data_IF_856160341383
#
_entry.id   IF_856160341383
#
_cell.length_a   1.000
_cell.length_b   1.000
_cell.length_c   1.000
_cell.angle_alpha   90.00
_cell.angle_beta   90.00
_cell.angle_gamma   90.00
#
_symmetry.space_group_name_H-M   'P 1'
#
loop_
_entity.id
_entity.type
_entity.pdbx_description
1 polymer ?
#
# COMPACT_ATOMS: atom_id res chain seq x y z
N UNK A 1 30.61 -12.82 5.62
CA UNK A 1 30.27 -11.63 6.19
C UNK A 1 29.65 -11.21 7.47
N UNK A 2 29.93 -10.92 8.19
CA UNK A 2 30.20 -11.00 9.74
C UNK A 2 28.63 -10.58 10.59
N UNK A 3 28.00 -10.27 11.35
CA UNK A 3 26.80 -10.31 12.13
C UNK A 3 26.44 -8.99 11.87
N UNK A 4 27.56 -7.74 11.88
CA UNK A 4 27.06 -6.56 11.96
C UNK A 4 27.19 -5.52 10.76
N UNK A 5 28.07 -6.28 9.81
CA UNK A 5 27.70 -5.50 8.49
C UNK A 5 26.22 -6.30 7.73
N UNK A 6 26.05 -7.48 8.13
CA UNK A 6 24.81 -8.53 7.56
C UNK A 6 23.81 -7.72 8.03
N UNK A 7 23.96 -7.17 9.31
CA UNK A 7 22.14 -6.31 10.26
C UNK A 7 22.68 -4.70 9.46
N UNK A 8 23.64 -4.02 9.09
CA UNK A 8 23.53 -2.52 8.87
C UNK A 8 23.09 -2.95 7.12
N UNK A 9 23.60 -4.06 5.99
CA UNK A 9 22.61 -3.97 4.51
C UNK A 9 21.18 -4.59 4.85
N UNK A 10 20.78 -4.62 5.74
CA UNK A 10 19.16 -5.35 6.18
C UNK A 10 18.21 -3.66 6.58
N UNK A 11 18.73 -2.77 6.01
CA UNK A 11 17.82 -1.60 6.52
C UNK A 11 18.76 -0.06 6.44
N UNK A 12 19.88 -0.23 6.48
CA UNK A 12 20.91 0.91 6.39
C UNK A 12 21.57 1.94 5.21
N UNK A 13 21.04 1.11 4.44
CA UNK A 13 21.41 1.58 2.68
C UNK A 13 22.28 1.00 2.34
N UNK A 14 22.34 0.27 0.86
CA UNK A 14 23.66 -0.57 0.37
C UNK A 14 24.30 0.18 0.14
N UNK A 15 24.35 1.13 -0.30
CA UNK A 15 25.25 2.28 -0.89
C UNK A 15 26.21 2.87 0.11
N UNK A 16 26.29 3.24 1.48
CA UNK A 16 27.10 3.26 2.21
C UNK A 16 28.09 2.18 2.68
N UNK A 17 27.77 0.65 2.45
CA UNK A 17 28.61 -0.43 3.10
C UNK A 17 29.28 -1.27 2.21
N UNK A 18 29.55 -0.75 0.80
CA UNK A 18 29.88 -1.31 -0.57
C UNK A 18 28.65 -1.70 -1.50
N UNK A 19 29.22 -2.71 -2.45
CA UNK A 19 27.92 -3.43 -3.94
C UNK A 19 27.44 -4.55 -2.90
N UNK A 20 26.58 -4.66 -3.11
CA UNK A 20 25.73 -5.82 -2.77
C UNK A 20 25.31 -6.21 -4.59
N UNK A 21 26.02 -7.75 -4.49
CA UNK A 21 26.01 -8.87 -5.29
C UNK A 21 24.81 -10.02 -5.22
N UNK A 22 24.45 -10.30 -4.29
CA UNK A 22 22.87 -10.81 -4.15
C UNK A 22 22.81 -10.85 -2.79
N UNK A 23 20.99 -11.49 -3.21
CA UNK A 23 20.64 -11.70 -1.66
C UNK A 23 20.39 -13.34 -1.70
N UNK A 24 20.31 -13.51 -0.50
CA UNK A 24 19.36 -15.28 -0.03
C UNK A 24 18.11 -14.41 0.51
N UNK A 25 17.17 -14.74 0.04
CA UNK A 25 15.88 -14.26 0.42
C UNK A 25 15.01 -15.43 0.83
N UNK A 26 14.46 -16.11 2.03
CA UNK A 26 13.18 -16.28 2.87
C UNK A 26 11.92 -16.28 2.03
N UNK A 27 11.45 -17.24 1.66
CA UNK A 27 10.00 -17.00 1.10
C UNK A 27 8.45 -17.16 2.12
N UNK A 28 7.71 -16.48 1.92
CA UNK A 28 7.27 -16.86 2.60
C UNK A 28 5.19 -17.29 2.08
N UNK A 29 4.97 -17.95 3.26
CA UNK A 29 3.61 -18.47 2.53
C UNK A 29 2.63 -17.47 2.43
N UNK A 30 1.78 -17.16 1.45
CA UNK A 30 0.86 -16.39 0.82
C UNK A 30 -0.33 -16.89 0.52
N UNK A 31 -1.26 -16.82 0.94
CA UNK A 31 -2.55 -17.84 0.96
C UNK A 31 -3.08 -17.95 -1.14
N UNK A 32 -3.52 -18.91 -1.64
CA UNK A 32 -4.05 -18.47 -2.77
C UNK A 32 -4.50 -17.50 -3.24
N UNK A 33 -5.61 -17.35 -2.70
CA UNK A 33 -6.10 -16.13 -2.90
C UNK A 33 -6.38 -15.14 -1.65
N UNK A 34 -6.41 -14.03 -1.99
CA UNK A 34 -6.38 -12.56 -1.06
C UNK A 34 -7.88 -11.70 -1.62
N UNK A 35 -7.58 -10.73 -0.62
CA UNK A 35 -8.89 -9.85 -0.48
C UNK A 35 -8.18 -8.66 -1.02
N UNK A 36 -8.93 -7.92 -1.98
CA UNK A 36 -8.76 -6.98 -1.92
C UNK A 36 -9.88 -5.80 -2.28
N UNK A 37 -9.69 -4.24 -2.07
CA UNK A 37 -10.09 -2.78 -2.26
C UNK A 37 -9.58 -1.80 -1.88
N UNK A 38 -10.15 -1.39 -2.73
CA UNK A 38 -10.54 0.38 -3.49
C UNK A 38 -11.08 1.24 -3.69
N UNK A 39 -11.25 2.30 -2.85
CA UNK A 39 -12.63 3.24 -2.82
C UNK A 39 -11.79 4.80 -2.90
N UNK A 40 -12.43 5.84 -3.67
CA UNK A 40 -11.64 6.97 -3.25
C UNK A 40 -13.02 7.91 -2.63
N UNK A 41 -12.60 8.99 -2.16
CA UNK A 41 -13.30 10.13 -1.50
C UNK A 41 -13.03 11.50 -1.74
N UNK A 42 -13.30 12.43 -2.33
CA UNK A 42 -12.75 13.77 -2.54
C UNK A 42 -13.01 14.62 -1.16
N UNK A 43 -12.73 15.47 -1.21
CA UNK A 43 -13.17 16.75 -0.05
C UNK A 43 -14.16 16.83 0.48
N UNK A 44 -15.47 17.11 -0.84
CA UNK A 44 -16.43 17.53 -0.83
C UNK A 44 -17.44 16.06 -0.44
N UNK A 45 -16.61 14.84 0.00
CA UNK A 45 -17.18 13.53 0.37
C UNK A 45 -16.68 13.11 2.13
N UNK A 46 -16.22 14.54 2.54
CA UNK A 46 -15.36 13.81 3.95
C UNK A 46 -14.03 13.22 3.81
N UNK A 47 -13.94 13.28 3.11
CA UNK A 47 -12.11 12.68 2.77
C UNK A 47 -11.36 13.20 4.04
N UNK A 48 -11.39 14.24 4.67
CA UNK A 48 -9.99 14.78 5.84
C UNK A 48 -10.55 14.25 7.16
N UNK A 49 -11.83 13.99 7.06
CA UNK A 49 -12.45 13.08 8.54
C UNK A 49 -12.24 11.87 8.58
N UNK A 50 -12.46 10.89 7.34
CA UNK A 50 -11.96 9.79 6.83
C UNK A 50 -10.46 9.57 6.99
N UNK A 51 -9.99 10.58 6.51
CA UNK A 51 -8.14 10.26 6.61
C UNK A 51 -7.99 10.35 8.34
N UNK A 52 -8.11 11.37 8.93
CA UNK A 52 -7.75 10.99 10.25
C UNK A 52 -8.66 10.09 10.90
N UNK A 53 -9.74 9.42 11.10
CA UNK A 53 -10.56 8.26 11.26
C UNK A 53 -9.22 7.13 11.24
N UNK A 54 -8.98 6.58 9.49
CA UNK A 54 -7.85 5.90 8.81
C UNK A 54 -6.61 6.28 9.57
N UNK A 55 -5.80 7.40 10.12
CA UNK A 55 -4.64 7.09 10.94
C UNK A 55 -4.96 6.40 12.21
N UNK A 56 -5.96 6.68 12.99
CA UNK A 56 -6.49 5.98 14.33
C UNK A 56 -6.34 4.98 14.47
N UNK A 57 -7.75 4.30 13.79
CA UNK A 57 -7.64 2.61 13.60
C UNK A 57 -6.60 1.69 12.94
N UNK A 58 -6.13 2.33 11.75
CA UNK A 58 -4.95 1.24 11.12
C UNK A 58 -3.91 0.42 12.08
N UNK A 59 -3.03 1.23 13.30
CA UNK A 59 -2.83 0.54 14.49
C UNK A 59 -3.01 -0.78 14.83
N UNK A 60 -4.93 -0.87 14.47
CA UNK A 60 -5.10 -1.87 15.75
C UNK A 60 -6.10 -2.82 15.13
N UNK A 61 -5.64 -2.89 13.29
CA UNK A 61 -6.43 -3.52 12.55
C UNK A 61 -5.50 -5.07 12.47
N UNK A 62 -6.61 -6.02 11.94
CA UNK A 62 -5.41 -7.15 11.77
C UNK A 62 -4.37 -7.60 11.53
N UNK A 63 -3.23 -7.89 11.87
CA UNK A 63 -1.68 -8.02 10.55
C UNK A 63 -2.03 -8.28 9.35
N UNK A 64 -2.81 -9.37 8.98
CA UNK A 64 -2.67 -9.84 7.83
C UNK A 64 -3.88 -8.98 6.67
N UNK A 65 -4.07 -7.83 7.34
CA UNK A 65 -4.61 -6.74 6.52
C UNK A 65 -3.39 -5.46 6.17
N UNK A 66 -3.07 -5.26 5.32
CA UNK A 66 -2.09 -3.69 4.46
C UNK A 66 -3.33 -3.03 4.16
N UNK A 67 -3.37 -1.92 4.70
CA UNK A 67 -4.40 -0.85 4.27
C UNK A 67 -3.37 0.80 4.30
N UNK A 68 -3.43 1.42 3.37
CA UNK A 68 -3.05 2.33 2.92
C UNK A 68 -4.30 3.60 2.53
N UNK A 69 -3.65 4.83 2.59
CA UNK A 69 -4.33 6.19 2.39
C UNK A 69 -3.40 6.89 1.39
N UNK A 70 -3.48 7.47 0.00
CA UNK A 70 -3.23 8.01 -0.96
C UNK A 70 -3.90 9.10 -1.13
N UNK A 71 -3.39 10.23 -0.88
CA UNK A 71 -3.57 11.64 -1.55
C UNK A 71 -3.32 12.38 -2.81
N UNK A 72 -4.29 12.71 -3.42
CA UNK A 72 -4.12 12.64 -4.70
C UNK A 72 -4.60 13.94 -5.06
N UNK A 73 -3.86 15.19 -6.10
CA UNK A 73 -4.43 16.09 -6.78
C UNK A 73 -5.65 15.23 -7.66
N UNK A 74 -7.16 15.61 -7.79
CA UNK A 74 -7.88 15.19 -8.78
C UNK A 74 -8.67 16.53 -9.37
N UNK A 75 -8.90 16.36 -10.74
CA UNK A 75 -9.64 17.00 -11.23
C UNK A 75 -11.44 16.77 -11.10
N UNK A 76 -11.86 18.05 -10.73
CA UNK A 76 -13.22 17.92 -10.74
C UNK A 76 -14.11 17.94 -12.08
N UNK A 77 -14.55 16.84 -12.22
CA UNK A 77 -15.48 16.59 -13.73
C UNK A 77 -16.05 17.85 -14.39
N UNK A 78 -16.20 18.86 -13.71
CA UNK A 78 -17.09 20.31 -14.67
C UNK A 78 -16.62 21.80 -14.59
N UNK A 79 -15.79 21.51 -13.57
CA UNK A 79 -14.95 22.87 -13.31
C UNK A 79 -13.46 23.63 -13.95
N UNK A 80 -12.76 22.43 -14.24
CA UNK A 80 -11.42 22.98 -14.53
C UNK A 80 -10.61 23.01 -13.26
N UNK A 81 -11.77 23.20 -11.78
CA UNK A 81 -10.76 22.93 -10.67
C UNK A 81 -10.26 22.28 -10.31
N UNK A 82 -9.47 22.08 -9.09
CA UNK A 82 -8.40 20.82 -8.85
C UNK A 82 -9.24 20.52 -6.92
N UNK A 83 -9.37 19.06 -7.07
CA UNK A 83 -9.51 19.41 -5.32
C UNK A 83 -8.61 18.07 -4.99
N UNK A 84 -8.86 17.73 -3.68
CA UNK A 84 -7.82 16.57 -3.18
C UNK A 84 -8.86 15.42 -3.32
N UNK A 85 -8.61 14.37 -3.64
CA UNK A 85 -8.92 12.79 -3.47
C UNK A 85 -8.21 11.37 -2.48
N UNK A 86 -8.59 11.42 -1.55
CA UNK A 86 -8.34 10.54 -0.53
C UNK A 86 -8.48 9.26 -1.29
N UNK A 87 -7.53 8.23 -1.67
CA UNK A 87 -7.77 7.24 -1.87
C UNK A 87 -7.40 5.75 -1.27
N UNK A 88 -8.60 5.04 -0.70
CA UNK A 88 -8.57 4.05 0.39
C UNK A 88 -7.91 3.00 -0.31
N UNK A 89 -6.99 1.87 0.25
CA UNK A 89 -6.86 0.30 -0.73
C UNK A 89 -6.23 -0.44 0.50
N UNK A 90 -6.97 -1.56 0.16
CA UNK A 90 -6.06 -2.09 1.07
C UNK A 90 -6.34 -4.19 0.30
N UNK A 91 -5.33 -4.57 1.01
CA UNK A 91 -4.75 -6.04 0.45
C UNK A 91 -5.20 -7.08 2.00
N UNK A 92 -5.98 -8.05 2.05
CA UNK A 92 -6.03 -9.20 3.36
C UNK A 92 -5.71 -10.19 2.90
N UNK A 93 -5.03 -10.93 3.77
CA UNK A 93 -4.28 -12.31 3.32
C UNK A 93 -5.49 -13.06 3.81
N UNK A 94 -6.62 -12.65 3.17
CA UNK A 94 -8.08 -14.09 3.36
C UNK A 94 -8.96 -13.64 2.39
N UNK A 95 -10.55 -14.41 2.82
CA UNK A 95 -11.34 -14.21 1.89
C UNK A 95 -12.13 -12.67 2.14
N UNK A 96 -12.94 -12.72 1.30
CA UNK A 96 -13.78 -11.21 1.60
C UNK A 96 -14.96 -11.69 2.80
N UNK A 97 -15.56 -13.03 3.36
CA UNK A 97 -16.00 -13.12 3.65
C UNK A 97 -15.56 -12.99 5.43
N UNK A 98 -14.54 -13.15 5.63
CA UNK A 98 -13.75 -12.56 6.61
C UNK A 98 -13.42 -11.30 6.84
N UNK A 99 -12.96 -10.70 6.19
CA UNK A 99 -12.88 -9.02 6.02
C UNK A 99 -13.82 -8.48 5.79
N UNK A 100 -14.94 -8.42 5.29
CA UNK A 100 -15.99 -7.85 5.75
C UNK A 100 -16.61 -7.08 6.92
N UNK A 101 -16.63 -8.09 7.94
CA UNK A 101 -17.19 -7.82 9.30
C UNK A 101 -15.90 -6.94 10.25
N UNK A 102 -14.43 -7.02 9.59
CA UNK A 102 -13.91 -6.33 10.18
C UNK A 102 -13.56 -5.18 9.86
N UNK A 103 -13.94 -4.82 8.55
CA UNK A 103 -14.13 -3.33 8.39
C UNK A 103 -15.49 -2.84 8.78
N UNK A 104 -16.89 -3.31 8.27
CA UNK A 104 -17.91 -2.80 9.30
C UNK A 104 -17.65 -2.94 10.84
N UNK A 105 -16.78 -3.51 11.44
CA UNK A 105 -17.09 -3.01 12.63
C UNK A 105 -15.81 -1.98 13.30
N UNK A 106 -14.77 -2.18 12.43
CA UNK A 106 -13.69 -1.02 12.85
C UNK A 106 -13.68 0.31 11.67
N UNK A 107 -14.05 0.05 10.77
CA UNK A 107 -14.28 1.34 9.67
C UNK A 107 -15.58 1.49 8.99
N UNK A 108 -16.76 1.19 9.91
CA UNK A 108 -18.03 1.62 8.99
C UNK A 108 -18.23 2.68 8.06
N UNK A 109 -17.30 3.78 8.50
CA UNK A 109 -17.39 5.39 7.73
C UNK A 109 -16.99 5.31 6.58
N UNK A 110 -15.93 4.51 6.51
CA UNK A 110 -15.01 4.26 5.07
C UNK A 110 -16.21 3.49 4.16
N UNK A 111 -17.51 2.99 4.27
CA UNK A 111 -18.57 2.77 3.64
C UNK A 111 -18.09 1.64 2.23
N UNK A 112 -17.59 0.52 2.81
CA UNK A 112 -17.15 -0.25 1.95
C UNK A 112 -18.28 -1.46 1.86
N UNK A 113 -18.54 -2.14 0.85
CA UNK A 113 -20.08 -2.87 -0.38
C UNK A 113 -18.88 -4.27 -0.34
N UNK A 114 -20.06 -4.98 -0.42
CA UNK A 114 -19.60 -6.62 -0.75
C UNK A 114 -19.44 -6.14 -2.33
N UNK A 115 -19.49 -5.53 -3.01
CA UNK A 115 -19.15 -4.92 -4.45
C UNK A 115 -17.49 -4.68 -4.54
N UNK A 116 -17.16 -3.78 -3.53
CA UNK A 116 -16.08 -2.81 -3.28
C UNK A 116 -14.48 -4.08 -3.27
N UNK A 117 -15.17 -5.31 -2.89
CA UNK A 117 -14.03 -6.59 -3.06
C UNK A 117 -13.80 -7.16 -3.83
N UNK A 118 -12.74 -7.68 -4.35
CA UNK A 118 -12.35 -8.40 -5.26
C UNK A 118 -11.33 -9.14 -4.20
N UNK A 119 -11.42 -10.55 -4.63
CA UNK A 119 -10.55 -11.75 -5.13
C UNK A 119 -9.83 -12.10 -5.78
N UNK A 120 -8.43 -12.31 -5.91
CA UNK A 120 -7.52 -12.31 -6.33
C UNK A 120 -6.04 -13.35 -6.13
N UNK A 121 -5.55 -13.82 -7.17
CA UNK A 121 -3.97 -14.46 -6.48
C UNK A 121 -3.31 -13.22 -6.05
N UNK A 122 -2.19 -13.17 -4.76
CA UNK A 122 -0.96 -12.32 -4.29
C UNK A 122 -0.47 -11.49 -5.59
N UNK A 123 -0.13 -12.09 -6.60
CA UNK A 123 0.82 -11.38 -7.03
C UNK A 123 -0.12 -9.93 -8.15
N UNK A 124 -1.64 -10.25 -8.30
CA UNK A 124 -2.31 -9.89 -9.34
C UNK A 124 -2.62 -8.10 -8.52
N UNK A 125 -2.43 -7.75 -7.34
CA UNK A 125 -2.73 -6.74 -6.73
C UNK A 125 -1.28 -5.96 -6.20
N UNK A 126 -0.26 -6.95 -6.34
CA UNK A 126 1.48 -6.28 -6.03
C UNK A 126 1.19 -5.66 -7.57
N UNK A 127 1.20 -6.13 -8.86
CA UNK A 127 1.48 -5.82 -10.32
C UNK A 127 0.44 -3.94 -10.01
N UNK A 128 -0.59 -4.47 -9.55
CA UNK A 128 -2.16 -2.99 -9.82
C UNK A 128 -1.14 -1.58 -8.89
N UNK A 129 -0.67 -2.41 -7.87
CA UNK A 129 -0.08 -1.17 -6.90
C UNK A 129 0.82 -0.53 -7.11
N UNK A 130 1.69 -1.04 -7.91
CA UNK A 130 2.76 -0.72 -8.68
C UNK A 130 2.26 -0.26 -10.15
N UNK A 131 1.18 -0.02 -10.24
CA UNK A 131 0.77 1.33 -10.94
C UNK A 131 0.98 0.70 -12.78
N UNK A 132 0.71 -0.87 -12.47
CA UNK A 132 1.04 -1.68 -14.03
C UNK A 132 -0.54 -2.23 -14.26
N UNK A 133 -1.12 -2.59 -15.35
CA UNK A 133 -1.85 -3.37 -15.74
C UNK A 133 -2.34 -4.86 -15.06
N UNK A 134 -2.97 -5.41 -14.52
CA UNK A 134 -3.23 -6.74 -14.07
C UNK A 134 -3.21 -7.74 -15.18
N UNK A 135 -3.44 -7.28 -15.98
CA UNK A 135 -3.41 -8.60 -17.35
C UNK A 135 -2.27 -9.58 -17.36
N UNK A 136 -1.23 -9.24 -17.42
CA UNK A 136 0.13 -10.03 -17.61
C UNK A 136 1.03 -10.09 -16.66
N UNK A 137 0.97 -11.17 -15.94
CA UNK A 137 2.26 -11.04 -14.77
C UNK A 137 3.39 -11.11 -15.69
N UNK A 138 4.12 -11.50 -16.73
CA UNK A 138 4.75 -11.25 -17.78
C UNK A 138 5.57 -9.99 -17.37
N UNK A 139 5.18 -9.02 -17.31
CA UNK A 139 5.67 -7.60 -16.55
C UNK A 139 7.01 -8.18 -15.88
N UNK A 140 6.57 -8.95 -14.87
CA UNK A 140 7.63 -8.87 -13.76
C UNK A 140 8.95 -9.38 -14.25
N UNK A 141 8.43 -10.23 -15.33
CA UNK A 141 10.05 -11.08 -16.32
C UNK A 141 11.44 -9.74 -16.75
N UNK A 142 10.91 -8.05 -17.12
CA UNK A 142 11.37 -7.47 -17.31
C UNK A 142 12.10 -7.22 -16.49
N UNK A 143 13.71 -6.96 -17.23
CA UNK A 143 14.13 -5.90 -16.01
C UNK A 143 14.66 -4.49 -16.65
N UNK A 144 13.64 -4.07 -17.21
CA UNK A 144 13.66 -3.02 -17.32
C UNK A 144 12.57 -1.84 -16.70
N UNK A 145 12.86 -0.89 -15.81
CA UNK A 145 11.98 -0.10 -14.50
C UNK A 145 11.43 0.75 -15.89
N UNK A 146 10.13 0.36 -15.94
CA UNK A 146 9.17 1.64 -16.85
C UNK A 146 8.96 2.55 -15.90
N UNK A 147 9.26 2.66 -14.76
CA UNK A 147 8.80 4.12 -14.02
C UNK A 147 9.89 4.55 -13.10
N UNK A 148 10.25 5.47 -13.34
CA UNK A 148 11.34 6.32 -12.22
C UNK A 148 9.98 6.42 -10.68
N UNK A 149 10.83 5.24 -9.71
CA UNK A 149 10.25 5.04 -8.47
C UNK A 149 10.80 6.32 -7.92
N UNK A 150 9.55 6.96 -7.03
CA UNK A 150 10.27 8.34 -6.21
C UNK A 150 11.60 8.28 -5.91
N UNK A 151 12.56 9.09 -6.13
CA UNK A 151 13.59 9.26 -5.84
C UNK A 151 13.35 10.29 -4.58
N UNK A 152 12.85 10.07 -3.91
CA UNK A 152 12.27 10.39 -2.82
C UNK A 152 13.32 10.20 -1.75
N UNK A 153 14.61 10.54 -1.60
CA UNK A 153 15.70 10.62 -0.29
C UNK A 153 14.41 11.15 1.28
N UNK A 154 14.15 9.25 1.46
CA UNK A 154 13.65 9.48 2.70
C UNK A 154 14.42 10.12 3.95
N UNK A 155 14.42 11.62 3.82
CA UNK A 155 14.83 12.45 4.88
C UNK A 155 14.08 11.90 6.20
N UNK A 156 14.69 11.54 7.12
CA UNK A 156 14.24 11.12 8.70
C UNK A 156 13.54 12.69 8.80
N UNK A 157 12.63 13.22 9.42
CA UNK A 157 12.72 14.27 10.25
C UNK A 157 12.84 13.91 11.56
N UNK A 158 14.55 14.65 11.52
CA UNK A 158 14.93 14.38 13.13
C UNK A 158 13.61 16.17 13.78
N UNK A 159 12.92 15.53 14.42
CA UNK A 159 12.62 16.46 15.22
C UNK A 159 13.67 15.94 16.30
N UNK A 160 14.06 16.96 17.18
CA UNK A 160 13.66 17.90 17.79
C UNK A 160 13.74 17.69 19.74
N UNK A 161 15.09 18.15 20.21
CA UNK A 161 15.55 17.98 21.43
C UNK A 161 14.02 18.63 22.15
N UNK A 162 13.40 17.86 22.95
CA UNK A 162 13.33 18.49 24.31
C UNK A 162 13.97 17.42 25.91
#
# INVERSE_FOLDING_TARGET
MGEELFWALRGGGANNFGVVLSYKIRLVYVPPQVTTFGISRTLNEDATKLVEMWQTITPQLVDDLWFRAMLLAADVEATGNRTIQAIFQGMFLGRRQELLPVMEKSFPELGLKVNDFKEMSWVQPTISFAGYDIEDPSILLSRKPEYKLFQGQIRFCEGADL
#
